data_IF_149638164868
#
_entry.id   IF_149638164868
#
_cell.length_a   1.000
_cell.length_b   1.000
_cell.length_c   1.000
_cell.angle_alpha   90.00
_cell.angle_beta   90.00
_cell.angle_gamma   90.00
#
_symmetry.space_group_name_H-M   'P 1'
#
loop_
_entity.id
_entity.type
_entity.pdbx_description
1 polymer ?
2 non-polymer ?
3 non-polymer ?
4 water ?
#
# COMPACT_ATOMS: atom_id res chain seq x y z
N UNK A 16 -13.70 -17.66 -4.16
CA UNK A 16 -12.83 -17.08 -5.22
C UNK A 16 -12.26 -18.10 -6.22
N UNK A 17 -12.73 -18.02 -7.47
CA UNK A 17 -12.19 -18.81 -8.58
C UNK A 17 -10.94 -18.03 -9.00
N UNK A 18 -9.83 -18.72 -9.37
CA UNK A 18 -8.65 -17.93 -9.78
C UNK A 18 -8.87 -17.15 -11.06
N UNK A 19 -8.29 -15.96 -11.14
CA UNK A 19 -8.38 -15.12 -12.34
C UNK A 19 -7.48 -15.72 -13.37
N UNK A 20 -7.65 -15.28 -14.60
CA UNK A 20 -6.96 -15.86 -15.72
C UNK A 20 -6.66 -14.80 -16.78
N UNK A 21 -5.74 -15.14 -17.67
CA UNK A 21 -5.36 -14.24 -18.74
C UNK A 21 -4.29 -13.20 -18.41
N UNK A 22 -4.18 -12.13 -19.23
CA UNK A 22 -3.16 -11.12 -19.05
C UNK A 22 -3.26 -10.38 -17.74
N UNK A 23 -2.10 -10.05 -17.19
CA UNK A 23 -1.96 -9.23 -15.99
C UNK A 23 -1.40 -7.88 -16.41
N UNK A 25 0.38 -4.32 -14.64
CA UNK A 25 1.00 -3.71 -13.45
C UNK A 25 1.00 -2.22 -13.72
N UNK A 26 0.56 -1.43 -12.75
CA UNK A 26 0.42 0.01 -12.83
C UNK A 26 1.54 0.54 -11.97
N UNK A 27 2.53 1.20 -12.60
CA UNK A 27 3.76 1.58 -11.96
C UNK A 27 3.88 3.10 -11.80
N UNK A 28 3.89 3.55 -10.55
CA UNK A 28 3.99 4.96 -10.20
C UNK A 28 5.42 5.27 -9.87
N UNK A 29 5.99 6.29 -10.52
CA UNK A 29 7.36 6.70 -10.26
C UNK A 29 7.42 8.20 -10.06
N UNK A 30 8.58 8.62 -9.54
CA UNK A 30 8.87 10.00 -9.29
C UNK A 30 8.81 10.90 -10.55
N UNK A 31 8.92 10.32 -11.75
CA UNK A 31 8.86 11.08 -13.01
C UNK A 31 7.86 10.55 -14.04
N UNK A 32 6.83 9.84 -13.59
CA UNK A 32 5.76 9.37 -14.49
C UNK A 32 5.18 8.03 -14.14
N UNK A 33 4.16 7.67 -14.90
CA UNK A 33 3.46 6.40 -14.83
C UNK A 33 3.89 5.51 -15.99
N UNK A 34 4.15 4.25 -15.68
CA UNK A 34 4.45 3.24 -16.69
C UNK A 34 3.47 2.11 -16.40
N UNK A 35 3.24 1.28 -17.43
CA UNK A 35 2.28 0.20 -17.40
C UNK A 35 2.90 -1.00 -18.02
N UNK A 36 2.77 -2.14 -17.34
CA UNK A 36 3.32 -3.40 -17.85
C UNK A 36 2.18 -4.35 -18.13
N UNK A 37 2.17 -5.00 -19.29
CA UNK A 37 1.10 -5.93 -19.65
C UNK A 37 1.68 -7.29 -20.04
N UNK A 38 1.14 -8.37 -19.49
CA UNK A 38 1.61 -9.71 -19.81
C UNK A 38 0.76 -10.42 -20.84
N UNK A 39 1.34 -11.52 -21.36
CA UNK A 39 0.62 -12.51 -22.15
C UNK A 39 -0.18 -13.36 -21.12
N UNK A 40 -1.10 -14.22 -21.58
CA UNK A 40 -1.88 -14.99 -20.60
C UNK A 40 -1.06 -15.90 -19.67
N UNK A 41 0.05 -16.42 -20.17
CA UNK A 41 0.96 -17.26 -19.43
C UNK A 41 1.86 -16.48 -18.46
N UNK A 42 1.82 -15.14 -18.46
CA UNK A 42 2.65 -14.29 -17.61
C UNK A 42 4.14 -14.53 -17.79
N UNK A 43 4.57 -14.81 -19.04
CA UNK A 43 5.99 -15.05 -19.30
C UNK A 43 6.68 -13.89 -20.04
N UNK A 44 6.02 -13.29 -21.03
CA UNK A 44 6.55 -12.11 -21.72
C UNK A 44 5.71 -10.89 -21.32
N UNK A 45 6.36 -9.73 -21.19
CA UNK A 45 5.74 -8.46 -20.79
C UNK A 45 6.05 -7.31 -21.75
N UNK A 46 5.08 -6.40 -21.88
CA UNK A 46 5.16 -5.26 -22.75
C UNK A 46 5.09 -4.01 -21.90
N UNK A 47 6.03 -3.10 -22.08
CA UNK A 47 6.08 -1.84 -21.35
C UNK A 47 5.46 -0.69 -22.16
N UNK A 48 4.49 0.00 -21.57
CA UNK A 48 3.91 1.22 -22.13
C UNK A 48 4.20 2.38 -21.18
N UNK A 49 4.44 3.55 -21.75
CA UNK A 49 4.69 4.78 -21.03
C UNK A 49 5.98 5.41 -21.53
N UNK A 50 6.39 6.55 -20.94
CA UNK A 50 5.73 7.23 -19.83
C UNK A 50 4.40 7.91 -20.15
N UNK A 51 3.56 7.98 -19.12
CA UNK A 51 2.34 8.73 -19.15
C UNK A 51 2.61 9.77 -18.04
N UNK A 52 2.37 11.04 -18.36
CA UNK A 52 2.60 12.16 -17.45
C UNK A 52 4.09 12.26 -17.09
N UNK A 53 4.97 12.11 -18.09
CA UNK A 53 6.43 12.22 -17.87
C UNK A 53 6.70 13.55 -17.21
N UNK A 54 7.53 13.52 -16.17
CA UNK A 54 7.89 14.70 -15.40
C UNK A 54 7.05 15.02 -14.17
N UNK A 55 5.93 14.31 -13.99
CA UNK A 55 5.09 14.44 -12.83
C UNK A 55 5.47 13.32 -11.85
N UNK A 56 5.32 13.59 -10.57
CA UNK A 56 5.56 12.65 -9.48
C UNK A 56 4.25 11.91 -9.28
N UNK A 57 4.25 10.60 -9.49
CA UNK A 57 3.05 9.79 -9.39
C UNK A 57 3.18 8.94 -8.14
N UNK A 58 2.22 9.08 -7.24
CA UNK A 58 2.23 8.36 -5.99
C UNK A 58 1.51 7.02 -5.92
N UNK A 59 0.44 6.85 -6.68
CA UNK A 59 -0.36 5.65 -6.61
C UNK A 59 -1.28 5.57 -7.83
N UNK A 60 -1.39 4.39 -8.44
CA UNK A 60 -2.27 4.18 -9.58
C UNK A 60 -3.07 2.94 -9.19
N UNK A 61 -4.39 3.07 -9.11
CA UNK A 61 -5.26 1.99 -8.69
C UNK A 61 -6.42 1.81 -9.66
N UNK A 62 -6.72 0.57 -10.00
CA UNK A 62 -7.86 0.20 -10.82
C UNK A 62 -9.05 -0.03 -9.90
N UNK A 63 -10.25 0.36 -10.35
CA UNK A 63 -11.47 0.08 -9.62
C UNK A 63 -11.81 -1.39 -9.94
N UNK A 64 -11.75 -2.29 -8.93
CA UNK A 64 -12.09 -3.68 -9.21
C UNK A 64 -13.59 -3.88 -9.44
N UNK A 65 -14.42 -2.92 -9.03
CA UNK A 65 -15.85 -2.95 -9.30
C UNK A 65 -16.14 -2.69 -10.76
N UNK A 66 -15.34 -1.85 -11.41
CA UNK A 66 -15.49 -1.44 -12.81
C UNK A 66 -14.08 -1.32 -13.41
N UNK A 67 -13.51 -2.42 -13.91
CA UNK A 67 -12.09 -2.45 -14.36
C UNK A 67 -11.65 -1.37 -15.35
N UNK A 68 -12.59 -0.83 -16.13
CA UNK A 68 -12.32 0.24 -17.08
C UNK A 68 -11.94 1.57 -16.36
N UNK A 69 -12.25 1.68 -15.06
CA UNK A 69 -11.97 2.87 -14.28
C UNK A 69 -10.68 2.76 -13.47
N UNK A 71 -7.76 5.41 -11.07
CA UNK A 71 -7.37 6.67 -10.44
C UNK A 71 -5.86 6.65 -10.25
N UNK A 73 -2.97 9.15 -8.22
CA UNK A 73 -2.56 10.26 -7.35
C UNK A 73 -1.26 10.86 -7.92
N UNK A 74 -1.29 12.16 -8.20
CA UNK A 74 -0.15 12.84 -8.84
C UNK A 74 0.02 14.27 -8.36
N UNK A 75 1.25 14.79 -8.54
CA UNK A 75 1.57 16.16 -8.18
C UNK A 75 2.07 16.97 -9.38
N UNK A 76 1.31 18.04 -9.64
CA UNK A 76 1.46 19.08 -10.70
C UNK A 76 1.34 18.50 -12.10
N UNK A 79 -0.74 22.09 -11.77
CA UNK A 79 -1.99 21.75 -11.05
C UNK A 79 -1.88 21.60 -9.51
N UNK A 80 -0.66 21.46 -8.97
CA UNK A 80 -0.45 21.14 -7.54
C UNK A 80 -0.84 19.67 -7.34
N UNK A 81 -1.16 19.24 -6.10
CA UNK A 81 -1.54 17.84 -5.89
C UNK A 81 -2.96 17.56 -6.39
N UNK A 82 -3.15 16.46 -7.11
CA UNK A 82 -4.45 16.08 -7.67
C UNK A 82 -4.60 14.57 -7.84
N UNK A 83 -5.79 14.19 -8.34
CA UNK A 83 -6.11 12.83 -8.73
C UNK A 83 -6.58 12.87 -10.20
N UNK A 84 -5.93 12.10 -11.05
CA UNK A 84 -6.38 11.95 -12.45
C UNK A 84 -7.27 10.72 -12.51
N UNK A 85 -8.31 10.76 -13.34
CA UNK A 85 -9.24 9.64 -13.50
C UNK A 85 -9.28 9.21 -14.96
N UNK A 86 -9.50 7.92 -15.18
CA UNK A 86 -9.68 7.36 -16.50
C UNK A 86 -10.89 6.46 -16.45
N UNK A 87 -11.73 6.51 -17.49
CA UNK A 87 -12.91 5.60 -17.58
C UNK A 87 -12.81 4.65 -18.80
N UNK A 88 -11.61 4.54 -19.38
CA UNK A 88 -11.36 3.69 -20.55
C UNK A 88 -10.06 2.91 -20.36
N UNK A 89 -9.88 2.36 -19.16
CA UNK A 89 -8.73 1.55 -18.80
C UNK A 89 -7.35 2.14 -18.99
N UNK A 90 -7.25 3.47 -18.83
CA UNK A 90 -5.99 4.21 -18.96
C UNK A 90 -5.73 4.93 -20.26
N UNK A 91 -6.68 4.95 -21.20
CA UNK A 91 -6.50 5.63 -22.46
C UNK A 91 -6.66 7.15 -22.47
N UNK A 92 -7.29 7.69 -21.45
CA UNK A 92 -7.50 9.11 -21.28
C UNK A 92 -7.47 9.39 -19.79
N UNK A 93 -6.89 10.53 -19.40
CA UNK A 93 -6.79 10.92 -18.00
C UNK A 93 -7.34 12.35 -17.86
N UNK A 94 -8.17 12.58 -16.84
CA UNK A 94 -8.73 13.90 -16.57
C UNK A 94 -8.46 14.24 -15.11
N UNK A 95 -7.92 15.43 -14.88
CA UNK A 95 -7.66 15.93 -13.54
C UNK A 95 -8.97 16.14 -12.77
N UNK A 96 -8.90 16.00 -11.44
CA UNK A 96 -10.05 16.21 -10.54
C UNK A 96 -10.64 17.60 -10.69
N UNK A 97 -11.96 17.71 -10.68
CA UNK A 97 -12.60 19.03 -10.72
C UNK A 97 -12.35 19.63 -9.33
N UNK A 98 -12.47 18.80 -8.28
CA UNK A 98 -12.18 19.21 -6.90
C UNK A 98 -11.25 18.17 -6.24
N UNK A 99 -9.91 18.36 -6.32
CA UNK A 99 -9.04 17.40 -5.66
C UNK A 99 -9.03 17.57 -4.14
N UNK A 100 -8.48 16.59 -3.39
CA UNK A 100 -8.37 16.71 -1.93
C UNK A 100 -7.71 18.02 -1.45
N UNK A 101 -8.40 18.73 -0.55
CA UNK A 101 -7.92 19.98 0.02
C UNK A 101 -8.55 20.11 1.36
N UNK A 102 -7.76 20.48 2.38
CA UNK A 102 -8.30 20.70 3.72
C UNK A 102 -9.20 21.94 3.71
N UNK A 103 -10.18 21.96 4.60
CA UNK A 103 -11.07 23.13 4.75
C UNK A 103 -10.26 24.36 5.25
N UNK A 104 -10.77 25.56 4.96
CA UNK A 104 -10.16 26.81 5.40
C UNK A 104 -10.12 26.84 6.92
N UNK A 105 -8.99 27.24 7.51
CA UNK A 105 -8.88 27.33 8.97
C UNK A 105 -9.59 28.61 9.47
N UNK A 106 -10.04 28.63 10.75
CA UNK A 106 -10.69 29.86 11.26
C UNK A 106 -9.73 31.06 11.44
N UNK A 111 -3.77 27.15 9.41
CA UNK A 111 -4.39 26.03 8.67
C UNK A 111 -3.42 25.12 7.90
N UNK A 112 -3.81 23.84 7.74
CA UNK A 112 -3.00 22.79 7.06
C UNK A 112 -3.23 22.76 5.55
N UNK A 113 -2.20 22.36 4.82
CA UNK A 113 -2.20 22.26 3.36
C UNK A 113 -1.80 20.84 2.90
N UNK A 114 -2.53 20.30 1.91
CA UNK A 114 -2.27 18.99 1.32
C UNK A 114 -0.99 19.09 0.48
N UNK A 115 0.04 18.32 0.85
CA UNK A 115 1.27 18.27 0.08
C UNK A 115 1.08 17.33 -1.10
N UNK A 116 0.59 16.12 -0.84
CA UNK A 116 0.28 15.18 -1.90
C UNK A 116 -0.74 14.13 -1.47
N UNK A 117 -1.48 13.60 -2.45
CA UNK A 117 -2.38 12.49 -2.23
C UNK A 117 -1.46 11.29 -2.30
N UNK A 118 -1.39 10.53 -1.22
CA UNK A 118 -0.47 9.41 -1.13
C UNK A 118 -1.09 8.05 -1.48
N UNK A 119 -2.32 7.81 -1.05
CA UNK A 119 -2.98 6.52 -1.18
C UNK A 119 -4.41 6.64 -1.64
N UNK A 120 -4.85 5.71 -2.49
CA UNK A 120 -6.20 5.66 -3.06
C UNK A 120 -6.77 4.28 -2.80
N UNK A 121 -8.00 4.24 -2.29
CA UNK A 121 -8.72 2.98 -1.99
C UNK A 121 -10.11 3.02 -2.61
N UNK A 122 -10.47 2.00 -3.42
CA UNK A 122 -11.81 2.00 -3.94
C UNK A 122 -12.76 1.47 -2.86
N UNK A 123 -13.96 2.04 -2.82
CA UNK A 123 -14.96 1.65 -1.85
C UNK A 123 -15.57 0.28 -2.03
N UNK A 124 -16.60 0.06 -1.22
CA UNK A 124 -17.36 -1.17 -1.16
C UNK A 124 -18.13 -1.42 -2.46
N UNK A 125 -18.37 -2.71 -2.74
CA UNK A 125 -19.07 -3.19 -3.94
C UNK A 125 -20.45 -2.56 -4.14
N UNK A 126 -21.14 -2.34 -3.03
CA UNK A 126 -22.47 -1.77 -3.00
C UNK A 126 -22.49 -0.26 -3.17
N UNK A 127 -21.32 0.40 -3.22
CA UNK A 127 -21.29 1.86 -3.39
C UNK A 127 -20.41 2.25 -4.56
N UNK A 128 -20.80 1.85 -5.80
CA UNK A 128 -19.95 2.15 -6.96
C UNK A 128 -19.72 3.65 -7.09
N UNK A 129 -18.53 4.03 -7.53
CA UNK A 129 -18.12 5.42 -7.62
C UNK A 129 -17.51 6.04 -6.38
N UNK A 130 -17.62 5.35 -5.23
CA UNK A 130 -17.07 5.83 -3.96
C UNK A 130 -15.61 5.40 -3.78
N UNK A 131 -14.74 6.34 -3.41
CA UNK A 131 -13.33 6.09 -3.13
C UNK A 131 -12.89 6.85 -1.89
N UNK A 132 -11.79 6.43 -1.30
CA UNK A 132 -11.12 7.16 -0.22
C UNK A 132 -9.73 7.53 -0.70
N UNK A 133 -9.23 8.66 -0.22
CA UNK A 133 -7.90 9.15 -0.48
C UNK A 133 -7.21 9.49 0.85
N UNK A 134 -5.94 9.11 0.96
CA UNK A 134 -5.08 9.43 2.08
C UNK A 134 -4.00 10.40 1.61
N UNK A 135 -3.76 11.45 2.38
CA UNK A 135 -2.80 12.52 2.04
C UNK A 135 -1.59 12.63 2.96
N UNK A 136 -0.64 13.47 2.52
CA UNK A 136 0.48 13.95 3.31
C UNK A 136 0.30 15.49 3.39
N UNK A 137 0.16 16.08 4.60
CA UNK A 137 0.13 15.46 5.94
C UNK A 137 -1.16 14.65 6.13
N UNK A 138 -1.28 13.94 7.25
CA UNK A 138 -2.37 12.98 7.43
C UNK A 138 -3.74 13.60 7.25
N UNK A 139 -4.53 13.04 6.36
CA UNK A 139 -5.88 13.52 6.08
C UNK A 139 -6.57 12.45 5.29
N UNK A 140 -7.88 12.29 5.55
CA UNK A 140 -8.75 11.31 4.90
C UNK A 140 -9.82 12.08 4.13
N UNK A 141 -9.98 11.73 2.85
CA UNK A 141 -10.93 12.34 1.94
C UNK A 141 -11.76 11.27 1.24
N UNK A 142 -12.91 11.68 0.71
CA UNK A 142 -13.81 10.77 0.04
C UNK A 142 -14.41 11.39 -1.24
N UNK A 143 -14.55 10.55 -2.25
CA UNK A 143 -15.25 10.90 -3.49
C UNK A 143 -16.40 9.93 -3.59
N UNK A 144 -17.53 10.40 -4.11
CA UNK A 144 -18.69 9.56 -4.44
C UNK A 144 -18.99 9.61 -5.97
N UNK A 145 -18.15 10.33 -6.75
CA UNK A 145 -18.32 10.51 -8.21
C UNK A 145 -17.10 10.01 -9.05
N UNK A 146 -16.58 8.83 -8.68
CA UNK A 146 -15.44 8.17 -9.36
C UNK A 146 -14.12 8.96 -9.30
N UNK A 147 -13.97 9.77 -8.27
CA UNK A 147 -12.77 10.55 -8.08
C UNK A 147 -12.71 11.89 -8.78
N UNK A 148 -13.83 12.39 -9.30
CA UNK A 148 -13.85 13.71 -9.93
C UNK A 148 -13.72 14.81 -8.87
N UNK A 149 -14.46 14.65 -7.77
CA UNK A 149 -14.50 15.61 -6.66
C UNK A 149 -14.30 14.88 -5.35
N UNK A 150 -13.60 15.54 -4.43
CA UNK A 150 -13.24 15.00 -3.15
C UNK A 150 -13.63 15.96 -2.05
N UNK A 151 -14.10 15.42 -0.92
CA UNK A 151 -14.42 16.22 0.26
C UNK A 151 -13.70 15.56 1.47
N UNK A 152 -13.36 16.35 2.50
CA UNK A 152 -12.80 15.74 3.70
C UNK A 152 -13.74 14.78 4.43
N UNK A 153 -13.20 13.70 5.01
CA UNK A 153 -14.02 12.86 5.89
C UNK A 153 -13.82 13.58 7.22
N UNK A 154 -14.74 14.50 7.50
CA UNK A 154 -14.75 15.37 8.69
C UNK A 154 -14.58 14.63 10.02
N UNK A 155 -15.16 13.44 10.14
CA UNK A 155 -15.02 12.64 11.35
C UNK A 155 -13.59 12.25 11.70
N UNK A 156 -12.68 12.24 10.72
CA UNK A 156 -11.26 12.07 11.01
C UNK A 156 -10.56 13.44 11.06
N UNK A 157 -10.66 14.20 9.97
CA UNK A 157 -9.93 15.48 9.83
C UNK A 157 -10.16 16.52 10.91
N UNK A 158 -11.36 16.53 11.49
CA UNK A 158 -11.74 17.42 12.58
C UNK A 158 -12.05 16.64 13.85
N UNK A 159 -11.49 15.45 14.02
CA UNK A 159 -11.66 14.69 15.27
C UNK A 159 -10.89 15.46 16.35
N UNK A 160 -11.47 15.60 17.57
CA UNK A 160 -10.72 16.31 18.64
C UNK A 160 -9.32 15.75 18.97
N UNK A 162 -7.32 14.33 16.70
CA UNK A 162 -6.47 14.31 15.49
C UNK A 162 -5.04 14.84 15.61
N UNK A 163 -4.90 16.05 16.15
CA UNK A 163 -3.58 16.67 16.29
C UNK A 163 -2.68 15.82 17.20
N UNK A 164 -3.26 15.22 18.25
CA UNK A 164 -2.56 14.33 19.17
C UNK A 164 -2.15 13.00 18.47
N UNK A 165 -3.08 12.46 17.69
CA UNK A 165 -2.82 11.25 16.91
C UNK A 165 -1.77 11.43 15.82
N UNK A 166 -1.84 12.54 15.07
CA UNK A 166 -0.91 12.82 13.98
C UNK A 166 0.41 13.43 14.45
N UNK A 167 0.32 14.54 15.18
CA UNK A 167 1.47 15.32 15.67
C UNK A 167 1.75 16.52 14.75
N UNK A 168 2.97 16.56 14.16
CA UNK A 168 3.39 17.62 13.20
C UNK A 168 4.19 16.99 12.05
N UNK A 169 4.97 17.82 11.34
CA UNK A 169 5.86 17.35 10.24
C UNK A 169 7.27 16.99 10.75
N UNK A 174 12.11 13.41 6.16
CA UNK A 174 11.52 12.48 5.19
C UNK A 174 10.71 13.22 4.08
N UNK A 175 9.82 12.52 3.36
CA UNK A 175 8.87 13.16 2.41
C UNK A 175 7.73 13.90 3.15
N UNK A 176 7.51 13.54 4.42
CA UNK A 176 6.50 14.11 5.30
C UNK A 176 5.64 12.98 5.84
N UNK A 177 4.86 13.23 6.89
CA UNK A 177 4.02 12.21 7.47
C UNK A 177 2.81 11.98 6.56
N UNK A 178 2.23 10.79 6.60
CA UNK A 178 1.18 10.45 5.64
C UNK A 178 0.16 9.47 6.16
N UNK A 180 -2.13 6.26 5.07
CA UNK A 180 -2.02 5.16 4.14
C UNK A 180 -2.92 4.03 4.60
N UNK A 181 -2.82 2.89 3.92
CA UNK A 181 -3.52 1.67 4.29
C UNK A 181 -4.99 1.86 4.66
N UNK A 182 -5.72 2.55 3.77
CA UNK A 182 -7.14 2.80 3.93
C UNK A 182 -7.83 1.52 3.42
N UNK A 183 -8.53 0.88 4.34
CA UNK A 183 -9.16 -0.40 4.13
C UNK A 183 -10.66 -0.28 4.36
N UNK A 184 -11.48 -0.70 3.39
CA UNK A 184 -12.94 -0.74 3.49
C UNK A 184 -13.33 -2.22 3.62
N UNK A 185 -13.97 -2.60 4.72
CA UNK A 185 -14.34 -3.99 4.97
C UNK A 185 -15.28 -4.55 3.87
N UNK A 186 -14.93 -5.70 3.24
CA UNK A 186 -15.82 -6.27 2.21
C UNK A 186 -17.22 -6.64 2.70
N UNK A 187 -17.35 -6.91 3.99
CA UNK A 187 -18.61 -7.25 4.60
C UNK A 187 -19.44 -6.05 5.02
N UNK A 188 -18.85 -4.85 5.11
CA UNK A 188 -19.58 -3.69 5.62
C UNK A 188 -18.89 -2.38 5.26
N UNK A 189 -19.51 -1.53 4.41
CA UNK A 189 -18.87 -0.24 4.04
C UNK A 189 -18.60 0.74 5.20
N UNK A 190 -19.29 0.55 6.33
CA UNK A 190 -19.12 1.36 7.52
C UNK A 190 -17.85 1.03 8.32
N UNK A 191 -17.31 -0.19 8.16
CA UNK A 191 -16.13 -0.63 8.89
C UNK A 191 -14.85 -0.31 8.09
N UNK A 192 -14.11 0.67 8.60
CA UNK A 192 -12.91 1.20 7.98
C UNK A 192 -11.73 1.12 8.90
N UNK A 193 -10.55 0.91 8.30
CA UNK A 193 -9.27 0.94 8.98
C UNK A 193 -8.39 1.93 8.20
N UNK A 194 -7.49 2.61 8.91
CA UNK A 194 -6.53 3.52 8.28
C UNK A 194 -5.18 3.34 8.99
N UNK A 195 -4.11 3.74 8.33
CA UNK A 195 -2.76 3.66 8.90
C UNK A 195 -2.14 5.04 8.77
N UNK A 197 1.58 7.22 9.36
CA UNK A 197 2.98 7.29 9.62
C UNK A 197 3.29 8.75 9.96
N UNK A 198 3.38 9.14 11.23
CA UNK A 198 3.16 8.31 12.43
C UNK A 198 1.75 8.51 12.97
N UNK A 199 1.37 7.63 13.89
CA UNK A 199 0.06 7.66 14.53
C UNK A 199 -0.45 6.28 14.89
N UNK A 200 -0.39 5.35 13.95
CA UNK A 200 -0.86 4.00 14.15
C UNK A 200 -1.97 3.59 13.24
N UNK A 201 -2.58 2.46 13.59
CA UNK A 201 -3.75 1.94 12.93
C UNK A 201 -4.95 2.47 13.72
N UNK A 202 -5.98 2.86 12.97
CA UNK A 202 -7.19 3.39 13.55
C UNK A 202 -8.35 2.72 12.86
N UNK A 203 -9.45 2.61 13.60
CA UNK A 203 -10.67 1.94 13.17
C UNK A 203 -11.91 2.80 13.35
N UNK A 204 -12.82 2.68 12.39
CA UNK A 204 -14.14 3.28 12.43
C UNK A 204 -15.13 2.15 12.18
N UNK A 205 -16.27 2.19 12.87
CA UNK A 205 -17.39 1.26 12.63
C UNK A 205 -18.61 2.02 12.11
N UNK A 206 -18.48 3.34 11.84
CA UNK A 206 -19.58 4.19 11.36
C UNK A 206 -19.18 5.06 10.17
N UNK A 207 -18.50 4.42 9.21
CA UNK A 207 -18.05 5.06 7.97
C UNK A 207 -17.25 6.34 8.20
N UNK A 208 -16.45 6.36 9.26
CA UNK A 208 -15.59 7.49 9.53
C UNK A 208 -16.09 8.68 10.33
N UNK A 209 -17.33 8.66 10.83
CA UNK A 209 -17.81 9.77 11.67
C UNK A 209 -17.04 9.75 13.01
N UNK A 210 -16.67 8.56 13.52
CA UNK A 210 -15.77 8.43 14.68
C UNK A 210 -14.65 7.38 14.43
N UNK A 211 -13.49 7.63 15.05
CA UNK A 211 -12.30 6.79 14.99
C UNK A 211 -11.72 6.52 16.39
N UNK A 212 -11.10 5.34 16.52
CA UNK A 212 -10.42 4.90 17.74
C UNK A 212 -9.08 4.22 17.38
N UNK A 213 -8.03 4.40 18.21
CA UNK A 213 -6.76 3.69 17.89
C UNK A 213 -6.86 2.18 18.05
N UNK A 214 -6.12 1.44 17.22
CA UNK A 214 -6.07 -0.03 17.29
C UNK A 214 -4.62 -0.46 17.06
N UNK A 215 -3.81 -0.27 18.09
CA UNK A 215 -2.38 -0.58 18.08
C UNK A 215 -1.94 -1.55 19.15
N UNK A 216 -2.86 -2.21 19.86
CA UNK A 216 -2.48 -3.08 20.97
C UNK A 216 -1.64 -4.26 20.51
N UNK A 217 -0.52 -4.48 21.19
CA UNK A 217 0.42 -5.56 20.91
C UNK A 217 1.57 -5.17 19.99
N UNK A 218 1.48 -3.99 19.40
CA UNK A 218 2.47 -3.48 18.44
C UNK A 218 3.53 -2.63 19.14
N UNK A 219 4.80 -2.89 18.92
CA UNK A 219 5.87 -2.04 19.50
C UNK A 219 5.95 -0.68 18.80
N UNK A 220 6.52 0.29 19.53
CA UNK A 220 6.79 1.65 19.07
C UNK A 220 8.07 2.04 19.81
N UNK A 221 9.11 1.30 19.48
CA UNK A 221 10.43 1.43 20.14
C UNK A 221 11.22 2.75 19.90
N UNK A 222 10.72 3.56 18.97
CA UNK A 222 11.21 4.92 18.71
C UNK A 222 10.57 5.97 19.65
N UNK A 223 9.56 5.58 20.43
CA UNK A 223 8.86 6.48 21.33
C UNK A 223 9.46 6.35 22.73
N UNK A 224 9.38 7.43 23.54
CA UNK A 224 9.84 7.36 24.93
C UNK A 224 9.20 6.21 25.72
N UNK A 225 7.90 6.02 25.56
CA UNK A 225 7.17 4.91 26.17
C UNK A 225 6.57 4.12 25.01
N UNK A 226 7.10 2.91 24.70
CA UNK A 226 6.49 2.12 23.61
C UNK A 226 5.09 1.56 23.84
N UNK A 227 4.61 1.56 25.10
CA UNK A 227 3.32 0.96 25.45
C UNK A 227 2.22 1.98 25.58
N UNK A 228 2.10 2.80 24.55
CA UNK A 228 1.06 3.82 24.48
C UNK A 228 0.01 3.33 23.48
N UNK A 229 -1.10 4.05 23.44
CA UNK A 229 -2.28 3.70 22.64
C UNK A 229 -2.12 3.99 21.15
N UNK A 230 -1.35 5.05 20.87
CA UNK A 230 -1.09 5.54 19.54
C UNK A 230 0.27 6.24 19.50
N UNK A 231 0.69 6.61 18.29
CA UNK A 231 1.99 7.21 17.99
C UNK A 231 2.85 6.29 17.13
N UNK A 232 2.35 5.08 16.91
CA UNK A 232 3.04 3.98 16.18
C UNK A 232 3.29 4.29 14.71
N UNK A 233 4.20 3.53 14.08
CA UNK A 233 4.55 3.74 12.67
C UNK A 233 4.33 2.49 11.80
N UNK A 234 3.03 2.17 11.53
CA UNK A 234 2.75 1.12 10.57
C UNK A 234 3.16 1.63 9.21
N UNK A 235 3.70 0.73 8.39
CA UNK A 235 4.09 1.05 7.02
C UNK A 235 3.05 0.61 6.00
N UNK A 236 2.53 -0.60 6.15
CA UNK A 236 1.57 -1.14 5.22
C UNK A 236 0.68 -2.08 5.98
N UNK A 237 -0.63 -1.87 5.91
CA UNK A 237 -1.62 -2.71 6.57
C UNK A 237 -2.54 -3.30 5.47
N UNK A 238 -2.94 -4.57 5.61
CA UNK A 238 -3.85 -5.27 4.70
C UNK A 238 -4.92 -6.04 5.50
N UNK A 239 -6.13 -6.13 4.96
CA UNK A 239 -7.22 -6.89 5.53
C UNK A 239 -7.45 -7.99 4.51
N UNK A 240 -7.49 -9.24 4.96
CA UNK A 240 -7.61 -10.35 4.01
C UNK A 240 -9.01 -10.41 3.40
N UNK A 241 -9.14 -10.52 2.06
CA UNK A 241 -10.48 -10.50 1.47
C UNK A 241 -11.30 -11.77 1.73
N UNK A 242 -10.61 -12.91 1.85
CA UNK A 242 -11.23 -14.20 2.16
C UNK A 242 -11.58 -14.39 3.66
N UNK A 243 -10.78 -13.82 4.56
CA UNK A 243 -10.97 -13.88 6.01
C UNK A 243 -10.77 -12.47 6.56
N UNK A 244 -11.76 -11.57 6.33
CA UNK A 244 -11.62 -10.13 6.75
C UNK A 244 -11.42 -9.82 8.25
N UNK A 245 -11.58 -10.80 9.13
CA UNK A 245 -11.16 -10.66 10.54
C UNK A 245 -9.64 -10.61 10.68
N UNK A 246 -8.92 -11.15 9.68
CA UNK A 246 -7.45 -11.21 9.72
C UNK A 246 -6.81 -10.01 9.03
N UNK A 247 -5.98 -9.28 9.77
CA UNK A 247 -5.20 -8.15 9.30
C UNK A 247 -3.72 -8.46 9.47
N UNK A 248 -2.91 -8.02 8.52
CA UNK A 248 -1.45 -8.15 8.61
C UNK A 248 -0.86 -6.77 8.45
N UNK A 249 0.25 -6.50 9.12
CA UNK A 249 0.95 -5.25 8.86
C UNK A 249 2.47 -5.39 8.90
N UNK A 250 3.13 -4.59 8.07
CA UNK A 250 4.57 -4.38 8.12
C UNK A 250 4.66 -3.04 8.83
N UNK A 251 5.31 -3.02 9.99
CA UNK A 251 5.47 -1.86 10.82
C UNK A 251 6.97 -1.53 10.87
N UNK A 252 7.27 -0.30 11.27
CA UNK A 252 8.67 0.09 11.55
C UNK A 252 9.28 -0.82 12.65
N UNK A 253 8.42 -1.38 13.51
CA UNK A 253 8.78 -2.27 14.61
C UNK A 253 8.23 -3.68 14.46
N UNK A 254 8.22 -4.19 13.24
CA UNK A 254 7.94 -5.58 13.00
C UNK A 254 6.80 -5.94 12.08
N UNK A 255 6.69 -7.25 11.83
CA UNK A 255 5.62 -7.83 11.05
C UNK A 255 4.64 -8.36 12.10
N UNK A 256 3.37 -7.98 11.94
CA UNK A 256 2.34 -8.38 12.86
C UNK A 256 1.12 -8.96 12.17
N UNK A 257 0.40 -9.80 12.91
CA UNK A 257 -0.86 -10.38 12.50
C UNK A 257 -1.87 -10.11 13.62
N UNK A 259 -6.01 -11.07 14.56
CA UNK A 259 -7.35 -11.60 14.36
C UNK A 259 -8.17 -10.52 15.08
N UNK A 260 -9.00 -9.79 14.36
CA UNK A 260 -9.78 -8.69 14.95
C UNK A 260 -10.66 -9.10 16.15
N UNK A 261 -11.11 -10.36 16.18
CA UNK A 261 -11.92 -10.86 17.31
C UNK A 261 -11.10 -10.86 18.60
N UNK A 262 -9.78 -11.04 18.49
CA UNK A 262 -8.88 -10.99 19.65
C UNK A 262 -8.49 -9.53 19.97
N UNK A 263 -8.39 -8.67 18.95
CA UNK A 263 -8.06 -7.26 19.17
C UNK A 263 -6.62 -6.92 19.57
N UNK A 264 -5.69 -7.83 19.27
CA UNK A 264 -4.27 -7.66 19.58
C UNK A 264 -3.36 -8.05 18.35
N UNK A 265 -2.40 -7.19 18.07
CA UNK A 265 -1.37 -7.46 17.07
C UNK A 265 -0.35 -8.34 17.75
N UNK A 266 -0.01 -9.46 17.09
CA UNK A 266 1.00 -10.43 17.53
C UNK A 266 2.14 -10.44 16.53
N UNK A 267 3.36 -10.25 17.02
CA UNK A 267 4.56 -10.15 16.23
C UNK A 267 5.07 -11.48 15.63
N UNK A 268 4.38 -11.90 14.58
CA UNK A 268 4.79 -13.04 13.77
C UNK A 268 6.17 -12.85 13.17
N UNK A 269 6.61 -11.60 13.03
CA UNK A 269 7.97 -11.29 12.67
C UNK A 269 9.08 -11.82 13.59
N UNK A 270 8.76 -12.17 14.83
CA UNK A 270 9.71 -12.83 15.72
C UNK A 270 10.14 -14.23 15.25
N UNK A 271 9.46 -14.81 14.25
CA UNK A 271 9.87 -16.08 13.64
C UNK A 271 10.93 -15.87 12.57
N UNK A 273 14.56 -14.81 10.83
CA UNK A 273 15.91 -15.06 11.31
C UNK A 273 16.49 -13.76 11.89
N UNK A 274 17.28 -13.91 12.97
CA UNK A 274 17.88 -12.80 13.67
C UNK A 274 18.66 -11.87 12.75
N UNK A 275 19.42 -12.44 11.82
CA UNK A 275 20.26 -11.58 10.95
C UNK A 275 19.48 -10.82 9.89
N UNK A 276 18.27 -11.26 9.59
CA UNK A 276 17.40 -10.61 8.60
C UNK A 276 16.47 -9.59 9.28
N UNK A 277 15.90 -9.93 10.44
CA UNK A 277 14.96 -9.06 11.12
C UNK A 277 13.59 -9.05 10.44
N UNK A 278 12.68 -8.23 10.99
CA UNK A 278 11.31 -8.15 10.48
C UNK A 278 10.88 -6.71 10.22
N UNK A 279 11.85 -5.90 9.79
CA UNK A 279 11.61 -4.51 9.44
C UNK A 279 11.58 -4.47 7.93
N UNK A 280 10.78 -3.55 7.39
CA UNK A 280 10.60 -3.42 5.96
C UNK A 280 9.46 -2.47 5.74
N UNK A 281 9.03 -2.30 4.49
CA UNK A 281 7.90 -1.43 4.13
C UNK A 281 6.61 -2.07 3.66
N UNK A 282 6.63 -2.85 2.55
CA UNK A 282 5.36 -3.43 2.06
C UNK A 282 4.94 -4.78 2.71
N UNK A 283 3.65 -5.08 2.63
CA UNK A 283 3.12 -6.40 3.01
C UNK A 283 2.01 -6.75 1.98
N UNK A 284 1.95 -8.00 1.54
CA UNK A 284 0.97 -8.45 0.53
C UNK A 284 0.42 -9.78 0.96
N UNK A 285 -0.88 -10.00 0.79
CA UNK A 285 -1.54 -11.26 1.16
C UNK A 285 -2.00 -12.02 -0.08
N UNK A 286 -1.97 -13.34 -0.04
CA UNK A 286 -2.48 -14.21 -1.10
C UNK A 286 -4.01 -13.99 -1.12
N UNK A 287 -4.59 -13.68 -2.27
CA UNK A 287 -6.04 -13.43 -2.41
C UNK A 287 -6.99 -14.45 -1.78
N UNK A 288 -6.66 -15.74 -1.95
CA UNK A 288 -7.45 -16.85 -1.46
C UNK A 288 -7.02 -17.49 -0.13
N UNK A 289 -5.75 -17.38 0.24
CA UNK A 289 -5.17 -18.02 1.42
C UNK A 289 -4.81 -16.97 2.48
N UNK A 290 -5.60 -16.88 3.59
CA UNK A 290 -5.20 -15.92 4.63
C UNK A 290 -3.92 -16.24 5.40
N UNK A 291 -3.34 -17.42 5.18
CA UNK A 291 -2.08 -17.85 5.82
C UNK A 291 -0.82 -17.44 5.04
N UNK A 292 -0.99 -17.01 3.78
CA UNK A 292 0.13 -16.68 2.90
C UNK A 292 0.29 -15.17 2.76
N UNK A 293 1.49 -14.71 3.08
CA UNK A 293 1.85 -13.29 3.13
C UNK A 293 3.29 -13.17 2.70
N UNK A 294 3.62 -12.07 2.01
CA UNK A 294 4.96 -11.74 1.53
C UNK A 294 5.41 -10.40 2.09
N UNK A 295 6.69 -10.31 2.47
CA UNK A 295 7.34 -9.07 2.92
C UNK A 295 8.68 -8.88 2.16
N UNK A 296 9.26 -7.68 2.24
CA UNK A 296 10.56 -7.37 1.65
C UNK A 296 11.44 -6.71 2.74
N UNK A 297 12.18 -7.54 3.50
CA UNK A 297 12.96 -7.02 4.59
C UNK A 297 14.11 -6.07 4.26
N UNK A 299 16.98 -3.20 6.58
CA UNK A 299 17.71 -2.97 7.83
C UNK A 299 17.13 -1.80 8.61
N UNK A 300 16.47 -2.09 9.73
CA UNK A 300 15.89 -1.07 10.59
C UNK A 300 16.66 -0.93 11.88
N UNK A 301 17.98 -1.21 11.87
CA UNK A 301 18.79 -1.19 13.10
C UNK A 301 19.23 0.22 13.57
N UNK A 302 19.08 1.22 12.70
CA UNK A 302 19.45 2.61 12.97
C UNK A 302 18.26 3.31 13.65
N UNK A 303 18.45 4.59 14.01
CA UNK A 303 17.42 5.39 14.66
C UNK A 303 16.32 5.86 13.69
N UNK A 304 15.10 5.93 14.22
CA UNK A 304 13.90 6.30 13.48
C UNK A 304 14.03 7.66 12.79
N UNK A 305 13.51 7.82 11.56
CA UNK A 305 12.82 6.89 10.64
C UNK A 305 13.72 6.17 9.62
N UNK A 306 15.02 6.10 9.87
CA UNK A 306 15.98 5.56 8.92
C UNK A 306 15.91 4.03 8.76
N UNK A 307 15.63 3.61 7.52
CA UNK A 307 15.62 2.20 7.11
C UNK A 307 16.63 2.14 5.95
N UNK A 308 17.56 1.18 6.03
CA UNK A 308 18.61 1.02 5.05
C UNK A 308 18.47 -0.30 4.33
N UNK A 309 18.94 -0.36 3.06
CA UNK A 309 18.92 -1.63 2.37
C UNK A 309 20.06 -2.52 2.86
N UNK A 310 19.91 -3.84 2.64
CA UNK A 310 20.95 -4.83 2.86
C UNK A 310 21.47 -5.17 1.46
N UNK A 311 22.59 -5.85 1.39
CA UNK A 311 23.19 -6.17 0.11
C UNK A 311 22.71 -7.43 -0.55
N UNK A 312 21.85 -8.20 0.10
CA UNK A 312 21.38 -9.50 -0.39
C UNK A 312 19.88 -9.51 -0.45
N UNK A 313 19.30 -8.97 -1.55
CA UNK A 313 17.84 -8.81 -1.59
C UNK A 313 17.04 -10.09 -1.60
N UNK A 314 15.90 -10.06 -0.93
CA UNK A 314 15.03 -11.21 -0.87
C UNK A 314 13.66 -10.79 -0.39
N UNK A 315 12.67 -11.51 -0.88
CA UNK A 315 11.31 -11.44 -0.41
C UNK A 315 11.24 -12.60 0.59
N UNK A 316 10.42 -12.47 1.63
CA UNK A 316 10.18 -13.62 2.54
C UNK A 316 8.72 -13.93 2.45
N UNK A 317 8.42 -15.22 2.37
CA UNK A 317 7.04 -15.71 2.38
C UNK A 317 6.76 -16.49 3.67
N UNK A 318 5.50 -16.46 4.10
CA UNK A 318 4.98 -17.35 5.14
C UNK A 318 3.73 -18.00 4.50
N UNK A 319 3.56 -19.30 4.68
CA UNK A 319 2.36 -20.02 4.24
C UNK A 319 1.58 -20.60 5.41
N UNK A 320 1.95 -20.19 6.63
CA UNK A 320 1.36 -20.70 7.87
C UNK A 320 1.07 -19.55 8.84
N UNK A 321 0.61 -18.42 8.30
CA UNK A 321 0.19 -17.23 9.07
C UNK A 321 1.26 -16.62 9.97
N UNK A 322 2.53 -16.80 9.61
CA UNK A 322 3.65 -16.21 10.33
C UNK A 322 4.41 -17.10 11.31
N UNK A 323 4.01 -18.36 11.41
CA UNK A 323 4.67 -19.33 12.29
C UNK A 323 6.08 -19.62 11.79
N UNK A 324 6.26 -19.64 10.47
CA UNK A 324 7.56 -19.87 9.83
C UNK A 324 7.67 -18.98 8.58
N UNK A 325 8.90 -18.65 8.23
CA UNK A 325 9.20 -17.80 7.07
C UNK A 325 10.26 -18.46 6.21
N UNK A 326 10.11 -18.33 4.90
CA UNK A 326 11.09 -18.86 3.94
C UNK A 326 11.61 -17.74 3.05
N UNK A 327 12.91 -17.80 2.76
CA UNK A 327 13.57 -16.82 1.93
C UNK A 327 13.30 -17.15 0.48
N UNK A 328 12.96 -16.12 -0.29
CA UNK A 328 12.72 -16.24 -1.69
C UNK A 328 13.61 -15.26 -2.43
N UNK A 329 14.68 -15.77 -3.02
CA UNK A 329 15.67 -14.97 -3.76
C UNK A 329 16.16 -15.58 -5.08
N UNK A 330 15.50 -16.61 -5.64
CA UNK A 330 15.96 -17.18 -6.92
C UNK A 330 15.68 -16.22 -8.05
N UNK A 331 16.72 -15.92 -8.82
CA UNK A 331 16.67 -14.94 -9.88
C UNK A 331 17.15 -13.54 -9.48
N UNK A 332 17.22 -13.24 -8.18
CA UNK A 332 17.63 -11.93 -7.73
C UNK A 332 19.15 -11.85 -7.62
N UNK A 333 19.69 -10.61 -7.71
CA UNK A 333 21.12 -10.42 -7.52
C UNK A 333 21.52 -11.02 -6.20
N UNK A 334 22.57 -11.82 -6.24
CA UNK A 334 23.01 -12.58 -5.07
C UNK A 334 23.70 -11.71 -4.00
N UNK A 335 24.48 -10.69 -4.38
CA UNK A 335 25.15 -9.83 -3.40
C UNK A 335 25.55 -8.47 -3.98
N UNK A 336 26.02 -7.56 -3.12
CA UNK A 336 26.31 -6.15 -3.48
C UNK A 336 25.15 -5.55 -4.31
N UNK A 337 23.93 -5.78 -3.85
CA UNK A 337 22.70 -5.31 -4.46
C UNK A 337 21.83 -4.68 -3.36
N UNK A 338 21.85 -3.35 -3.31
CA UNK A 338 21.25 -2.56 -2.23
C UNK A 338 19.93 -2.00 -2.69
N UNK A 339 18.94 -2.89 -2.62
CA UNK A 339 17.58 -2.65 -3.06
C UNK A 339 16.64 -2.17 -1.97
N UNK A 340 15.92 -1.09 -2.30
CA UNK A 340 14.88 -0.52 -1.47
C UNK A 340 13.54 -0.77 -2.15
N UNK A 341 12.58 -1.31 -1.41
CA UNK A 341 11.22 -1.59 -1.91
C UNK A 341 10.28 -0.83 -0.96
N UNK A 342 9.59 0.18 -1.49
CA UNK A 342 8.71 1.04 -0.69
C UNK A 342 7.36 0.34 -0.41
N UNK A 343 6.55 0.94 0.47
CA UNK A 343 5.26 0.37 0.97
C UNK A 343 4.27 -0.11 -0.03
N UNK A 344 4.07 0.69 -1.08
CA UNK A 344 3.11 0.41 -2.13
C UNK A 344 3.78 -0.27 -3.32
N UNK A 345 5.07 -0.55 -3.22
CA UNK A 345 5.83 -1.11 -4.33
C UNK A 345 5.86 -2.66 -4.45
N UNK A 347 3.02 -6.01 -4.99
CA UNK A 347 1.64 -6.37 -5.30
C UNK A 347 1.62 -7.82 -5.73
N UNK A 348 0.41 -8.36 -5.78
CA UNK A 348 0.22 -9.73 -6.18
C UNK A 348 -1.01 -9.80 -7.08
N UNK A 349 -1.04 -10.76 -7.99
CA UNK A 349 -2.21 -11.00 -8.85
C UNK A 349 -3.12 -12.06 -8.17
N UNK A 350 -4.23 -12.43 -8.84
CA UNK A 350 -5.18 -13.43 -8.34
C UNK A 350 -5.21 -14.67 -9.25
N UNK A 351 -4.13 -14.91 -9.99
CA UNK A 351 -4.03 -16.10 -10.85
C UNK A 351 -3.70 -17.30 -9.99
N UNK A 352 -3.71 -18.47 -10.61
CA UNK A 352 -3.34 -19.73 -9.97
C UNK A 352 -2.18 -20.32 -10.76
N UNK A 353 -0.95 -20.34 -10.18
CA UNK A 353 -0.52 -19.84 -8.90
C UNK A 353 -0.45 -18.33 -8.87
N UNK A 354 -0.52 -17.76 -7.68
CA UNK A 354 -0.45 -16.34 -7.50
C UNK A 354 0.95 -15.83 -7.86
N UNK A 355 0.96 -14.77 -8.64
CA UNK A 355 2.15 -14.08 -9.05
C UNK A 355 2.35 -12.92 -8.11
N UNK A 356 3.64 -12.58 -7.89
CA UNK A 356 4.06 -11.54 -6.95
C UNK A 356 5.06 -10.62 -7.68
N UNK A 357 5.00 -9.34 -7.37
CA UNK A 357 5.77 -8.35 -8.12
C UNK A 357 6.30 -7.32 -7.20
N UNK A 358 7.46 -6.76 -7.50
CA UNK A 358 7.92 -5.60 -6.73
C UNK A 358 8.73 -4.62 -7.58
N UNK A 359 8.74 -3.36 -7.14
CA UNK A 359 9.45 -2.28 -7.83
C UNK A 359 10.41 -1.64 -6.87
N UNK A 360 11.62 -1.37 -7.35
CA UNK A 360 12.67 -0.82 -6.52
C UNK A 360 12.88 0.68 -6.80
N UNK A 361 13.52 1.37 -5.84
CA UNK A 361 13.85 2.78 -6.00
C UNK A 361 14.91 2.96 -7.11
N UNK A 362 15.65 1.88 -7.42
CA UNK A 362 16.60 1.86 -8.53
C UNK A 362 15.95 1.65 -9.89
N UNK A 363 14.62 1.48 -9.95
CA UNK A 363 13.87 1.39 -11.18
C UNK A 363 13.68 0.06 -11.85
N UNK A 364 13.76 -1.02 -11.09
CA UNK A 364 13.55 -2.38 -11.58
C UNK A 364 12.19 -2.88 -11.14
N UNK A 365 11.52 -3.65 -12.01
CA UNK A 365 10.30 -4.33 -11.70
C UNK A 365 10.66 -5.79 -11.79
N UNK A 366 10.53 -6.51 -10.65
CA UNK A 366 10.80 -7.96 -10.56
C UNK A 366 9.48 -8.69 -10.48
N UNK A 367 9.34 -9.78 -11.22
CA UNK A 367 8.07 -10.53 -11.31
C UNK A 367 8.26 -12.01 -11.02
N UNK A 368 7.29 -12.59 -10.33
CA UNK A 368 7.22 -14.01 -10.08
C UNK A 368 5.85 -14.48 -10.52
N UNK A 369 5.80 -15.60 -11.24
CA UNK A 369 4.53 -16.23 -11.61
C UNK A 369 4.32 -17.52 -10.82
N UNK A 370 5.12 -17.76 -9.76
CA UNK A 370 5.01 -18.97 -8.92
C UNK A 370 5.11 -18.69 -7.41
N UNK A 371 4.32 -17.72 -6.95
CA UNK A 371 4.20 -17.38 -5.54
C UNK A 371 5.52 -16.94 -4.88
N UNK A 372 6.38 -16.27 -5.66
CA UNK A 372 7.65 -15.77 -5.22
C UNK A 372 8.85 -16.70 -5.25
N UNK A 373 8.67 -17.94 -5.70
CA UNK A 373 9.79 -18.89 -5.76
C UNK A 373 10.87 -18.50 -6.77
N UNK A 374 10.48 -17.96 -7.93
CA UNK A 374 11.45 -17.49 -8.94
C UNK A 374 11.08 -16.08 -9.34
N UNK A 375 12.11 -15.27 -9.60
CA UNK A 375 11.98 -13.88 -9.96
C UNK A 375 12.66 -13.63 -11.30
N UNK A 376 12.11 -12.71 -12.06
CA UNK A 376 12.62 -12.28 -13.34
C UNK A 376 12.47 -10.77 -13.40
N UNK A 377 13.53 -10.06 -13.76
CA UNK A 377 13.42 -8.63 -13.98
C UNK A 377 12.71 -8.39 -15.33
N UNK A 378 11.52 -7.84 -15.28
CA UNK A 378 10.70 -7.55 -16.48
C UNK A 378 10.76 -6.07 -16.92
N UNK A 379 11.38 -5.21 -16.13
CA UNK A 379 11.62 -3.78 -16.48
C UNK A 379 12.78 -3.27 -15.63
N UNK A 380 13.66 -2.47 -16.24
CA UNK A 380 14.78 -1.83 -15.56
C UNK A 380 14.93 -0.39 -16.10
N UNK A 381 15.76 0.38 -15.40
CA UNK A 381 16.05 1.77 -15.75
C UNK A 381 14.83 2.74 -15.80
N UNK A 382 13.82 2.46 -14.97
CA UNK A 382 12.69 3.35 -14.81
C UNK A 382 13.09 4.32 -13.72
N UNK A 383 12.37 5.46 -13.63
CA UNK A 383 12.67 6.34 -12.52
C UNK A 383 12.28 5.70 -11.19
N UNK A 384 12.77 6.26 -10.10
CA UNK A 384 12.46 5.84 -8.72
C UNK A 384 11.00 5.40 -8.53
N UNK A 385 10.77 4.12 -8.22
CA UNK A 385 9.42 3.56 -8.08
C UNK A 385 8.81 3.71 -6.67
N UNK A 386 7.64 4.36 -6.63
CA UNK A 386 6.83 4.56 -5.42
C UNK A 386 5.79 3.42 -5.23
N UNK A 387 5.13 3.00 -6.31
CA UNK A 387 4.07 2.01 -6.23
C UNK A 387 3.98 1.11 -7.44
N UNK A 388 3.55 -0.14 -7.19
CA UNK A 388 3.32 -1.14 -8.22
C UNK A 388 2.03 -1.79 -7.76
N UNK A 389 1.07 -1.87 -8.66
CA UNK A 389 -0.25 -2.39 -8.40
C UNK A 389 -0.73 -3.29 -9.54
N UNK A 390 -1.25 -4.46 -9.20
CA UNK A 390 -1.85 -5.34 -10.20
C UNK A 390 -3.23 -4.80 -10.67
N UNK A 391 -3.59 -5.17 -11.90
CA UNK A 391 -4.82 -4.73 -12.54
C UNK A 391 -5.21 -5.73 -13.62
N UNK A 392 -6.50 -5.77 -13.91
CA UNK A 392 -7.08 -6.63 -14.94
C UNK A 392 -7.27 -5.79 -16.18
N UNK A 393 -6.60 -6.13 -17.30
CA UNK A 393 -6.84 -5.35 -18.53
C UNK A 393 -8.17 -5.72 -19.20
#
# INVERSE_FOLDING_TARGET
GXTASTAPQTEPHKTSAPESGPVXLLVATIKGAWFLASDPARRTWELRGPVFLGHTIHHIVQDPREPERXLXAARTGHLGPTVFRSDDGGGNWTEATRPPAFNKAPEGETGRVVDHVFWLTPGHASEPGTWYAGTSPQGLFRSTDHGASWEPVAGFNDHPXRRAWTGGEQDGTPDGPKXHSILVDPRDPKHLYIGXSSGGVFESTDAGTDWKPLNRGCAANFLPDPNVEFGHDPHCVVQHPAAPDILYQQNHCGIYRXDRREGVWKRIGDAXPREVGDIGFPIVVHQRDPRTVWVFPXDGSDVWPRVSPGGKPAVYVTRDAGESWQRQDRGLPTDQAWLTVKRQAXTADAHAPVGVYFGTTGGEIWASADEGEHWQCIASHLPHIYAVQSARPV
#
